data_IF_064700048872
#
_entry.id   IF_064700048872
#
_cell.length_a   1.000
_cell.length_b   1.000
_cell.length_c   1.000
_cell.angle_alpha   90.00
_cell.angle_beta   90.00
_cell.angle_gamma   90.00
#
_symmetry.space_group_name_H-M   'P 1'
#
loop_
_entity.id
_entity.type
_entity.pdbx_description
1 polymer ?
#
# COMPACT_ATOMS: atom_id res chain seq x y z
N UNK A 1 -34.35 1.26 -24.90
CA UNK A 1 -33.78 0.33 -24.15
C UNK A 1 -32.44 0.70 -23.03
N UNK A 2 -33.03 0.72 -22.07
CA UNK A 2 -32.58 0.67 -20.68
C UNK A 2 -31.23 0.04 -20.01
N UNK A 3 -29.75 0.26 -20.80
CA UNK A 3 -28.83 0.08 -19.97
C UNK A 3 -28.52 0.87 -19.26
N UNK A 4 -28.91 1.14 -17.82
CA UNK A 4 -28.03 1.52 -16.78
C UNK A 4 -26.99 0.77 -16.13
N UNK A 5 -26.30 1.20 -16.44
CA UNK A 5 -24.66 0.28 -16.24
C UNK A 5 -24.25 -0.13 -14.62
N UNK A 6 -23.84 -1.22 -14.32
CA UNK A 6 -23.73 -1.63 -12.85
C UNK A 6 -22.13 -1.25 -12.12
N UNK A 7 -21.63 0.21 -13.31
CA UNK A 7 -20.40 1.05 -12.41
C UNK A 7 -21.32 1.79 -11.61
N UNK A 8 -22.61 2.12 -11.39
CA UNK A 8 -22.59 3.58 -10.52
C UNK A 8 -23.01 3.13 -9.21
N UNK A 9 -22.34 2.18 -8.62
CA UNK A 9 -22.99 1.33 -7.34
C UNK A 9 -21.52 2.04 -6.89
N UNK A 10 -20.24 2.01 -7.35
CA UNK A 10 -18.83 1.98 -6.42
C UNK A 10 -19.02 3.54 -6.43
N UNK A 11 -19.06 3.97 -7.07
CA UNK A 11 -18.67 5.58 -7.62
C UNK A 11 -19.70 6.06 -6.00
N UNK A 12 -20.34 5.70 -5.39
CA UNK A 12 -21.47 5.99 -4.09
C UNK A 12 -20.70 5.53 -3.01
N UNK A 13 -19.79 3.96 -2.96
CA UNK A 13 -19.36 3.62 -1.54
C UNK A 13 -17.30 4.51 -1.46
N UNK A 14 -17.49 4.96 -2.33
CA UNK A 14 -15.80 5.80 -2.58
C UNK A 14 -15.67 7.22 -2.07
N UNK A 15 -17.23 7.52 -2.18
CA UNK A 15 -17.15 8.99 -1.57
C UNK A 15 -17.33 8.81 0.00
N UNK A 16 -18.11 8.52 0.22
CA UNK A 16 -17.98 7.93 1.75
C UNK A 16 -16.82 7.66 2.87
N UNK A 17 -16.59 7.10 2.37
CA UNK A 17 -15.30 6.38 2.94
C UNK A 17 -13.30 7.68 2.68
N UNK A 18 -14.11 8.47 1.83
CA UNK A 18 -13.21 9.48 1.78
C UNK A 18 -13.11 10.70 2.15
N UNK A 19 -14.86 11.24 2.75
CA UNK A 19 -15.28 12.14 3.52
C UNK A 19 -14.21 12.19 5.23
N UNK A 20 -13.61 11.20 5.38
CA UNK A 20 -13.75 10.49 6.91
C UNK A 20 -12.33 10.30 6.67
N UNK A 21 -11.39 10.34 6.05
CA UNK A 21 -10.06 10.91 6.25
C UNK A 21 -9.26 12.35 6.68
N UNK A 22 -10.22 13.21 6.09
CA UNK A 22 -10.31 14.56 6.14
C UNK A 22 -9.97 15.20 7.86
N UNK A 23 -11.29 14.57 8.59
CA UNK A 23 -11.30 15.01 9.80
C UNK A 23 -10.41 14.42 10.61
N UNK A 24 -9.86 13.02 10.15
CA UNK A 24 -9.12 11.85 10.74
C UNK A 24 -7.92 12.63 10.95
N UNK A 25 -7.46 13.15 9.36
CA UNK A 25 -5.63 14.26 9.95
C UNK A 25 -5.76 15.34 10.24
N UNK A 26 -6.86 16.01 9.99
CA UNK A 26 -6.68 17.07 11.16
C UNK A 26 -6.91 16.52 12.29
N UNK A 27 -7.39 16.01 12.99
CA UNK A 27 -7.34 15.54 14.62
C UNK A 27 -6.20 15.06 14.86
N UNK A 28 -4.98 14.40 13.75
CA UNK A 28 -3.58 13.92 13.66
C UNK A 28 -2.66 14.95 13.99
N UNK A 29 -3.43 16.09 13.11
CA UNK A 29 -2.21 17.55 13.26
C UNK A 29 -2.21 17.89 14.29
N UNK A 30 -3.29 18.57 14.78
CA UNK A 30 -3.93 18.75 16.09
C UNK A 30 -3.36 18.27 17.48
N UNK A 31 -3.43 16.72 17.37
CA UNK A 31 -2.47 16.04 18.53
C UNK A 31 -0.58 16.32 18.22
N UNK A 32 -0.64 16.59 17.08
CA UNK A 32 1.43 16.58 16.41
C UNK A 32 1.50 17.99 16.93
N UNK A 33 0.84 18.80 17.09
CA UNK A 33 1.21 20.30 17.72
C UNK A 33 1.68 20.47 18.81
N UNK A 34 1.70 19.36 19.66
CA UNK A 34 1.73 19.81 21.09
C UNK A 34 3.07 19.18 21.69
N UNK A 35 3.93 18.42 20.93
CA UNK A 35 5.20 17.16 20.81
C UNK A 35 6.11 18.30 20.29
N UNK A 36 7.60 18.30 21.34
CA UNK A 36 8.82 18.45 21.10
C UNK A 36 9.32 18.64 19.57
N UNK A 37 9.44 16.92 19.35
CA UNK A 37 9.79 16.39 17.67
C UNK A 37 9.29 16.97 16.58
N UNK A 38 8.47 18.17 16.51
CA UNK A 38 7.43 18.53 15.37
C UNK A 38 7.57 18.12 13.79
N UNK A 39 8.41 18.66 13.86
CA UNK A 39 9.17 18.87 12.30
C UNK A 39 9.40 17.98 11.68
N UNK A 40 9.95 16.54 11.71
CA UNK A 40 10.04 15.33 11.06
C UNK A 40 8.43 14.41 11.04
N UNK A 41 7.66 14.75 12.44
CA UNK A 41 6.20 13.95 12.34
C UNK A 41 5.65 14.67 11.53
N UNK A 42 5.25 15.90 11.56
CA UNK A 42 4.62 16.99 10.64
C UNK A 42 5.38 16.36 9.12
N UNK A 43 5.86 16.54 8.57
CA UNK A 43 6.40 16.16 7.37
C UNK A 43 6.19 14.44 6.68
N UNK A 44 6.43 13.95 7.89
CA UNK A 44 5.85 12.24 7.83
C UNK A 44 4.29 11.78 7.35
N UNK A 45 3.53 12.76 8.21
CA UNK A 45 1.91 12.74 7.63
C UNK A 45 1.40 13.48 6.51
N UNK A 46 2.56 14.79 5.99
CA UNK A 46 2.12 15.48 5.08
C UNK A 46 2.35 14.71 3.97
N UNK A 47 3.81 13.79 3.98
CA UNK A 47 3.97 13.07 3.15
C UNK A 47 2.75 11.31 2.81
N UNK A 48 2.61 10.92 4.01
CA UNK A 48 1.23 10.10 3.77
C UNK A 48 0.33 9.94 3.34
N UNK A 49 -0.39 11.63 3.44
CA UNK A 49 -1.36 12.03 2.94
C UNK A 49 -1.41 12.87 1.19
N UNK A 50 -0.32 13.41 1.20
CA UNK A 50 0.15 13.54 -0.46
C UNK A 50 -0.12 12.00 -1.00
N UNK A 51 1.01 11.32 -0.90
CA UNK A 51 0.75 9.70 -1.22
C UNK A 51 -0.25 9.44 -1.08
N UNK A 52 -1.43 9.45 -0.60
CA UNK A 52 -2.53 8.70 -0.25
C UNK A 52 -3.86 9.74 -1.33
N UNK A 53 -2.91 11.22 -1.24
CA UNK A 53 -4.24 11.84 -1.94
C UNK A 53 -3.72 11.82 -3.73
N UNK A 54 -2.48 11.26 -3.95
CA UNK A 54 -2.31 11.20 -5.18
C UNK A 54 -2.68 9.71 -5.75
N UNK A 55 -2.46 8.70 -5.10
CA UNK A 55 -3.23 7.53 -5.40
C UNK A 55 -4.93 7.72 -5.87
N UNK A 56 -5.34 8.53 -4.72
CA UNK A 56 -6.88 8.98 -5.21
C UNK A 56 -6.65 9.71 -6.72
N UNK A 57 -6.24 10.93 -6.72
CA UNK A 57 -6.23 11.64 -7.96
C UNK A 57 -5.62 11.01 -9.38
N UNK A 58 -4.93 9.77 -8.83
CA UNK A 58 -4.28 8.78 -10.46
C UNK A 58 -5.62 7.65 -10.97
N UNK A 59 -6.04 7.19 -9.91
CA UNK A 59 -7.41 6.64 -10.08
C UNK A 59 -8.18 7.19 -10.57
N UNK A 60 -9.26 8.65 -10.24
CA UNK A 60 -9.74 9.18 -10.80
C UNK A 60 -9.23 9.49 -12.11
N UNK A 61 -8.49 9.77 -12.65
CA UNK A 61 -7.32 10.16 -13.83
C UNK A 61 -7.72 8.78 -14.83
N UNK A 62 -7.34 7.75 -14.18
CA UNK A 62 -7.41 6.47 -14.92
C UNK A 62 -8.70 6.15 -15.46
N UNK A 63 -9.89 6.45 -14.79
CA UNK A 63 -10.74 6.19 -15.03
C UNK A 63 -12.01 6.80 -15.71
N UNK A 64 -11.30 8.15 -15.29
CA UNK A 64 -11.82 9.34 -16.79
C UNK A 64 -11.44 9.10 -17.83
N UNK A 65 -10.33 8.48 -18.24
CA UNK A 65 -9.76 8.47 -19.50
C UNK A 65 -10.31 7.60 -19.89
N UNK A 66 -10.28 5.95 -19.25
CA UNK A 66 -11.73 5.13 -19.72
C UNK A 66 -13.15 5.31 -20.30
N UNK A 67 -13.92 5.91 -19.39
CA UNK A 67 -15.03 7.19 -19.62
C UNK A 67 -14.64 7.83 -20.76
N UNK A 68 -14.22 8.98 -21.35
CA UNK A 68 -13.87 9.77 -22.05
C UNK A 68 -13.79 8.52 -23.85
N UNK A 69 -13.11 7.57 -23.39
CA UNK A 69 -12.77 6.73 -24.65
C UNK A 69 -14.40 6.25 -25.09
N UNK A 70 -14.77 5.54 -23.90
CA UNK A 70 -15.89 4.92 -23.94
C UNK A 70 -17.00 6.20 -24.25
N UNK A 71 -17.33 7.44 -24.33
CA UNK A 71 -18.20 8.17 -24.74
C UNK A 71 -17.88 8.98 -26.43
N UNK A 72 -16.75 8.98 -27.07
CA UNK A 72 -16.30 9.40 -27.98
C UNK A 72 -17.34 8.77 -29.25
N UNK A 73 -18.35 9.35 -29.18
CA UNK A 73 -19.50 8.75 -30.76
C UNK A 73 -18.47 8.47 -31.80
N UNK A 74 -19.40 7.12 -32.33
CA UNK A 74 -18.71 5.89 -33.20
C UNK A 74 -19.31 6.59 -34.52
N UNK A 75 -18.68 7.37 -35.58
CA UNK A 75 -18.82 8.14 -36.81
C UNK A 75 -18.03 7.22 -38.12
N UNK A 76 -18.50 6.67 -38.89
CA UNK A 76 -17.65 6.49 -39.78
C UNK A 76 -17.12 5.25 -39.96
N UNK A 77 -16.10 5.09 -40.84
CA UNK A 77 -14.90 4.10 -40.49
C UNK A 77 -13.97 3.35 -38.99
N UNK A 78 -14.30 3.29 -38.07
CA UNK A 78 -14.10 3.80 -36.96
C UNK A 78 -13.00 2.23 -36.43
N UNK A 79 -12.16 2.51 -35.28
CA UNK A 79 -11.27 1.85 -34.41
C UNK A 79 -12.45 0.82 -34.37
N UNK A 80 -11.76 -0.65 -33.70
CA UNK A 80 -12.76 -1.28 -33.21
C UNK A 80 -12.31 -0.98 -31.37
N UNK A 81 -13.47 -1.64 -30.80
CA UNK A 81 -13.76 -1.48 -29.30
C UNK A 81 -12.16 -1.65 -28.61
N UNK A 82 -11.37 -3.18 -29.28
CA UNK A 82 -10.14 -3.37 -29.04
C UNK A 82 -8.82 -1.92 -29.03
N UNK A 83 -9.17 -1.82 -30.09
CA UNK A 83 -8.19 -0.08 -31.04
C UNK A 83 -8.34 0.99 -29.61
N UNK A 84 -10.05 1.29 -29.53
CA UNK A 84 -10.16 1.92 -28.83
C UNK A 84 -9.32 2.00 -27.44
N UNK A 85 -10.11 1.11 -26.56
CA UNK A 85 -9.86 -0.11 -25.52
C UNK A 85 -7.75 0.64 -25.38
N UNK A 86 -7.06 0.33 -26.48
CA UNK A 86 -5.48 0.39 -26.49
C UNK A 86 -5.45 1.48 -26.34
N UNK A 87 -5.94 2.20 -27.10
CA UNK A 87 -5.68 3.76 -27.35
C UNK A 87 -6.03 4.44 -25.61
N UNK A 88 -6.93 4.09 -24.93
CA UNK A 88 -7.28 4.77 -23.94
C UNK A 88 -6.19 4.59 -22.37
N UNK A 89 -5.83 3.24 -23.09
CA UNK A 89 -4.45 2.88 -21.58
C UNK A 89 -3.29 3.74 -22.06
N UNK A 90 -2.94 3.62 -23.42
CA UNK A 90 -2.15 4.59 -23.80
C UNK A 90 -2.04 5.95 -23.08
N UNK A 91 -3.12 6.46 -22.83
CA UNK A 91 -3.63 7.76 -22.56
C UNK A 91 -4.04 8.11 -21.10
N UNK A 92 -3.91 6.86 -20.65
CA UNK A 92 -4.15 6.30 -18.92
C UNK A 92 -2.91 6.38 -18.30
N UNK A 93 -1.80 6.13 -19.06
CA UNK A 93 -0.10 5.93 -18.72
C UNK A 93 0.52 6.33 -17.74
N UNK A 94 0.40 8.11 -17.89
CA UNK A 94 0.90 9.23 -17.03
C UNK A 94 0.42 8.93 -15.86
N UNK A 95 -0.78 8.20 -15.31
CA UNK A 95 -1.42 8.77 -14.66
C UNK A 95 -1.37 6.99 -13.57
N UNK A 96 -0.93 5.98 -14.32
CA UNK A 96 -1.02 4.60 -14.32
C UNK A 96 0.65 4.65 -13.63
N UNK A 97 1.37 5.10 -13.90
CA UNK A 97 3.14 6.01 -13.49
C UNK A 97 2.54 6.08 -12.11
N UNK A 98 1.81 7.30 -12.04
CA UNK A 98 2.25 7.85 -10.57
C UNK A 98 1.17 7.12 -9.64
N UNK A 99 0.24 6.64 -10.27
CA UNK A 99 -0.32 5.74 -9.33
C UNK A 99 0.24 4.60 -8.54
N UNK A 100 1.29 3.83 -9.85
CA UNK A 100 1.88 3.03 -8.74
C UNK A 100 3.45 3.94 -7.71
N UNK A 101 3.80 4.83 -8.20
CA UNK A 101 4.91 5.53 -7.59
C UNK A 101 4.06 6.05 -6.06
N UNK A 102 2.93 6.53 -6.05
CA UNK A 102 1.91 6.98 -4.99
C UNK A 102 1.61 5.66 -3.80
N UNK A 103 1.10 4.51 -4.50
CA UNK A 103 1.51 3.16 -3.73
C UNK A 103 2.82 2.39 -3.20
N UNK A 104 3.42 2.89 -3.75
CA UNK A 104 4.64 2.32 -3.51
C UNK A 104 5.55 2.74 -2.34
N UNK A 105 5.40 4.29 -2.26
CA UNK A 105 5.50 5.61 -1.43
C UNK A 105 4.67 5.11 0.28
N UNK A 106 3.02 4.76 -0.32
CA UNK A 106 2.68 4.28 0.75
C UNK A 106 2.59 3.21 1.22
N UNK A 107 3.10 2.09 0.78
CA UNK A 107 3.51 1.05 1.07
C UNK A 107 5.00 0.88 2.07
N UNK A 108 5.70 1.67 1.62
CA UNK A 108 6.84 1.67 2.50
C UNK A 108 6.89 2.51 3.45
N UNK A 109 6.07 3.66 3.34
CA UNK A 109 5.75 4.62 4.52
C UNK A 109 5.36 4.23 5.92
N UNK A 110 4.34 2.57 5.19
CA UNK A 110 3.51 1.53 5.84
C UNK A 110 4.55 1.04 6.80
N UNK A 111 5.46 0.15 5.77
CA UNK A 111 6.77 -0.65 6.55
C UNK A 111 7.53 -0.06 7.29
N UNK A 112 7.59 1.58 7.08
CA UNK A 112 8.71 2.49 8.21
C UNK A 112 7.61 2.57 9.50
N UNK A 113 6.65 2.64 9.43
CA UNK A 113 5.91 2.93 10.63
C UNK A 113 6.11 1.73 11.45
N UNK A 114 5.78 0.51 11.04
CA UNK A 114 5.96 -1.24 11.51
C UNK A 114 7.07 -1.22 12.54
N UNK A 115 8.11 -1.12 11.29
CA UNK A 115 9.75 -1.42 11.60
C UNK A 115 10.37 -0.57 12.70
N UNK A 116 9.74 1.17 12.67
CA UNK A 116 9.85 2.15 13.56
C UNK A 116 9.46 1.69 15.17
N UNK A 117 8.05 1.03 15.24
CA UNK A 117 7.29 0.84 16.27
C UNK A 117 8.39 -0.78 17.01
N UNK A 118 8.59 -1.70 16.32
CA UNK A 118 9.60 -2.51 16.97
C UNK A 118 10.34 -2.21 16.88
N UNK A 119 11.60 -0.70 16.40
CA UNK A 119 12.62 -0.27 16.87
C UNK A 119 12.56 0.76 18.23
N UNK A 120 11.50 0.97 18.64
CA UNK A 120 11.41 1.98 19.79
C UNK A 120 11.71 1.05 21.09
N UNK A 121 10.85 -0.16 20.99
CA UNK A 121 10.67 -1.20 21.77
C UNK A 121 11.98 -1.98 22.41
N UNK A 122 13.33 -2.54 21.53
CA UNK A 122 14.14 -2.78 21.55
C UNK A 122 15.61 -1.99 21.13
N UNK A 123 15.13 -0.83 22.30
CA UNK A 123 16.66 0.34 22.03
C UNK A 123 17.97 0.01 22.13
N UNK A 124 17.95 -1.06 23.63
CA UNK A 124 19.17 -1.66 23.72
C UNK A 124 19.65 -2.48 23.05
N UNK A 125 19.06 -3.29 22.00
CA UNK A 125 19.60 -4.90 21.08
C UNK A 125 20.10 -3.73 19.70
N UNK A 126 21.40 -3.87 19.66
CA UNK A 126 21.65 -3.46 18.34
C UNK A 126 21.47 -4.23 17.65
N UNK A 127 21.52 -6.09 17.48
CA UNK A 127 20.78 -6.46 16.68
C UNK A 127 19.60 -6.82 15.85
N UNK A 128 18.93 -6.20 16.80
CA UNK A 128 17.32 -6.30 16.33
C UNK A 128 17.22 -5.00 15.50
N UNK A 129 17.98 -3.96 16.23
CA UNK A 129 17.40 -2.48 15.24
C UNK A 129 18.30 -3.12 13.63
N UNK A 130 19.83 -3.59 13.91
CA UNK A 130 20.18 -3.66 12.20
C UNK A 130 19.43 -4.42 11.86
N UNK A 131 18.77 -6.07 12.14
CA UNK A 131 17.50 -6.42 11.37
C UNK A 131 16.73 -5.98 10.48
N UNK A 132 15.67 -4.82 11.51
CA UNK A 132 14.68 -4.37 11.16
C UNK A 132 15.16 -3.23 10.01
N UNK A 133 16.52 -2.29 10.41
CA UNK A 133 16.91 -1.69 9.58
C UNK A 133 17.26 -2.00 7.95
N UNK A 134 17.75 -3.42 7.86
CA UNK A 134 18.52 -4.39 6.70
C UNK A 134 16.69 -4.60 6.08
N UNK A 135 15.85 -5.19 7.20
CA UNK A 135 14.58 -5.53 6.43
C UNK A 135 13.73 -4.24 5.62
N UNK A 136 13.89 -3.22 6.16
CA UNK A 136 13.40 -1.81 5.85
C UNK A 136 14.67 -1.47 4.18
N UNK A 137 15.20 -1.25 4.67
CA UNK A 137 16.71 -0.94 3.42
C UNK A 137 16.12 -1.94 2.21
N UNK A 138 16.32 -3.24 2.66
CA UNK A 138 15.49 -4.21 1.16
C UNK A 138 13.78 -4.14 0.53
N UNK A 139 13.34 -3.22 1.28
CA UNK A 139 11.66 -3.06 0.79
C UNK A 139 11.59 -2.10 0.16
N UNK A 140 12.76 -0.77 0.64
CA UNK A 140 13.01 0.40 0.39
C UNK A 140 13.41 -0.03 -1.26
N UNK A 141 14.47 -0.69 -1.20
CA UNK A 141 15.24 -1.02 -2.67
C UNK A 141 14.32 -1.76 -3.49
N UNK A 142 13.56 -2.94 -3.25
CA UNK A 142 12.42 -3.51 -3.86
C UNK A 142 11.40 -2.43 -4.64
N UNK A 143 10.72 -1.80 -3.81
CA UNK A 143 9.85 -0.79 -4.24
C UNK A 143 10.26 0.14 -5.25
N UNK A 144 11.91 0.25 -5.03
CA UNK A 144 12.52 1.24 -6.28
C UNK A 144 12.91 0.97 -7.65
N UNK A 145 13.08 -0.81 -7.23
CA UNK A 145 13.16 -1.28 -8.43
C UNK A 145 12.34 -1.42 -9.37
N UNK A 146 11.23 -1.86 -8.39
CA UNK A 146 9.99 -2.09 -9.23
C UNK A 146 9.25 -0.78 -9.74
N UNK A 147 9.46 0.51 -9.27
CA UNK A 147 8.76 1.33 -9.44
C UNK A 147 9.43 2.04 -10.84
N UNK A 148 10.81 1.89 -10.94
CA UNK A 148 12.17 2.47 -12.13
C UNK A 148 11.47 1.31 -13.38
N UNK A 149 11.22 -0.35 -12.59
CA UNK A 149 11.32 -1.00 -13.92
C UNK A 149 9.92 -0.63 -14.66
N UNK A 150 8.81 -0.70 -13.85
CA UNK A 150 7.54 -0.53 -14.46
C UNK A 150 7.46 0.46 -15.94
N UNK A 151 8.21 1.99 -14.72
CA UNK A 151 7.99 3.22 -15.52
C UNK A 151 9.02 3.07 -17.11
N UNK A 152 9.86 2.47 -16.58
CA UNK A 152 10.87 2.12 -17.96
C UNK A 152 10.01 1.05 -18.99
N UNK A 153 9.53 -0.12 -18.70
CA UNK A 153 9.00 -0.72 -19.73
C UNK A 153 7.53 0.21 -20.31
N UNK A 154 7.28 0.66 -19.36
CA UNK A 154 6.00 1.71 -20.19
C UNK A 154 6.46 2.50 -20.92
N UNK A 155 7.69 3.29 -21.21
CA UNK A 155 7.84 4.16 -21.92
C UNK A 155 8.50 3.70 -22.97
N UNK A 156 9.31 2.14 -23.00
CA UNK A 156 10.01 1.95 -23.76
C UNK A 156 9.38 1.41 -25.12
N UNK A 157 8.25 0.44 -24.41
CA UNK A 157 6.67 -0.03 -25.01
C UNK A 157 5.94 0.86 -26.85
N UNK A 158 6.06 2.36 -26.02
CA UNK A 158 5.66 3.51 -26.37
C UNK A 158 6.29 3.80 -27.64
N UNK A 159 7.97 3.70 -27.69
CA UNK A 159 8.67 4.32 -28.74
C UNK A 159 9.71 2.77 -29.46
N UNK A 160 9.24 1.77 -28.97
CA UNK A 160 9.15 0.41 -30.55
C UNK A 160 8.58 -0.27 -31.22
N UNK A 161 8.21 0.04 -31.88
CA UNK A 161 6.71 -1.08 -32.88
C UNK A 161 8.04 -2.23 -33.76
N UNK A 162 9.29 -2.52 -33.26
CA UNK A 162 10.21 -3.24 -34.01
C UNK A 162 10.80 -4.52 -33.27
N UNK A 163 9.59 -5.61 -32.99
CA UNK A 163 10.05 -6.81 -32.77
C UNK A 163 11.05 -7.47 -32.13
N UNK A 164 11.83 -6.90 -30.97
CA UNK A 164 12.74 -7.23 -30.08
C UNK A 164 11.81 -8.06 -28.68
N UNK A 165 12.28 -9.49 -28.42
CA UNK A 165 11.63 -10.48 -27.74
C UNK A 165 12.35 -9.97 -26.26
N UNK A 166 11.37 -9.80 -25.19
CA UNK A 166 11.87 -9.27 -24.09
C UNK A 166 12.78 -10.20 -23.46
N UNK A 167 13.98 -10.23 -23.33
CA UNK A 167 14.79 -10.89 -22.67
C UNK A 167 14.67 -10.79 -20.94
N UNK A 168 14.82 -12.08 -20.65
CA UNK A 168 15.14 -12.69 -18.77
C UNK A 168 14.28 -11.29 -17.55
N UNK A 169 13.36 -10.49 -17.84
CA UNK A 169 12.95 -9.95 -16.71
C UNK A 169 11.79 -10.83 -16.07
N UNK A 170 12.29 -11.10 -14.52
CA UNK A 170 11.36 -12.05 -13.46
C UNK A 170 10.27 -11.67 -14.23
N UNK A 171 9.19 -12.37 -13.88
CA UNK A 171 7.77 -12.03 -14.90
C UNK A 171 6.92 -11.03 -13.86
N UNK A 172 6.96 -9.49 -14.28
CA UNK A 172 6.39 -8.86 -13.36
C UNK A 172 5.10 -9.14 -11.99
N UNK A 173 4.70 -9.86 -12.06
CA UNK A 173 4.10 -10.54 -11.14
C UNK A 173 4.88 -11.78 -10.02
N UNK A 174 6.08 -12.19 -10.58
CA UNK A 174 6.65 -13.12 -9.41
C UNK A 174 7.61 -11.84 -8.77
N UNK A 175 7.85 -10.64 -9.10
CA UNK A 175 8.35 -9.51 -8.85
C UNK A 175 7.64 -8.56 -7.84
N UNK A 176 6.29 -8.69 -8.25
CA UNK A 176 5.16 -8.30 -7.45
C UNK A 176 4.73 -9.03 -6.12
N UNK A 177 4.54 -10.04 -6.28
CA UNK A 177 4.74 -11.52 -5.66
C UNK A 177 6.03 -11.20 -4.22
N UNK A 178 7.10 -11.03 -4.76
CA UNK A 178 8.25 -10.61 -3.73
C UNK A 178 8.24 -9.84 -3.15
N UNK A 179 7.84 -8.17 -3.74
CA UNK A 179 7.26 -7.30 -2.87
C UNK A 179 6.06 -7.67 -1.97
N UNK A 180 5.38 -8.18 -2.49
CA UNK A 180 4.49 -8.68 -0.90
C UNK A 180 4.95 -9.57 0.39
N UNK A 181 5.11 -10.59 -0.30
CA UNK A 181 6.39 -11.46 0.86
C UNK A 181 6.91 -10.28 1.59
N UNK A 182 8.58 -9.73 1.00
CA UNK A 182 9.24 -8.73 1.75
C UNK A 182 8.04 -7.77 2.81
N UNK A 183 7.56 -7.05 1.88
CA UNK A 183 6.87 -6.53 3.54
C UNK A 183 6.16 -7.37 4.35
N UNK A 184 5.60 -8.11 4.09
CA UNK A 184 5.08 -9.13 4.89
C UNK A 184 5.84 -10.05 6.11
N UNK A 185 7.20 -10.05 5.68
CA UNK A 185 7.64 -10.78 6.34
C UNK A 185 8.47 -9.23 7.23
N UNK A 186 8.57 -8.45 6.90
CA UNK A 186 9.15 -7.44 7.88
C UNK A 186 7.84 -6.58 8.83
N UNK A 187 6.75 -6.91 8.52
CA UNK A 187 5.59 -6.95 9.50
C UNK A 187 5.28 -8.08 10.52
N UNK A 188 5.61 -9.36 10.02
CA UNK A 188 5.55 -10.66 10.70
C UNK A 188 6.92 -10.11 11.72
N UNK A 189 8.11 -10.14 11.53
CA UNK A 189 9.22 -10.05 11.95
C UNK A 189 8.87 -8.61 13.47
N UNK A 190 8.48 -7.63 12.58
CA UNK A 190 7.79 -6.26 13.69
C UNK A 190 6.84 -7.16 14.93
N UNK A 191 6.02 -7.55 14.33
CA UNK A 191 4.72 -8.15 14.96
C UNK A 191 5.65 -9.09 15.93
N UNK A 192 5.85 -9.95 15.58
CA UNK A 192 6.83 -11.16 16.67
C UNK A 192 6.99 -10.27 17.96
N UNK A 193 8.54 -9.19 17.42
CA UNK A 193 9.27 -8.61 18.39
C UNK A 193 8.26 -8.21 19.27
N UNK A 194 6.90 -6.93 18.70
CA UNK A 194 6.41 -6.40 19.83
C UNK A 194 5.72 -7.45 20.57
N UNK A 195 5.24 -9.07 20.16
CA UNK A 195 4.75 -9.89 20.97
C UNK A 195 5.30 -10.39 22.22
N UNK A 196 6.74 -10.67 21.69
CA UNK A 196 8.14 -11.01 22.74
C UNK A 196 8.59 -10.30 23.72
N UNK A 197 8.44 -8.76 23.24
CA UNK A 197 8.45 -7.58 24.31
C UNK A 197 7.59 -7.52 24.90
N UNK A 198 6.12 -7.54 24.53
CA UNK A 198 4.57 -7.72 25.58
C UNK A 198 4.63 -8.71 26.40
N UNK A 199 5.11 -10.04 25.72
CA UNK A 199 5.62 -11.27 26.93
C UNK A 199 6.39 -11.29 28.10
N UNK A 200 7.70 -10.61 27.72
CA UNK A 200 8.52 -9.78 28.49
C UNK A 200 8.00 -9.17 29.61
N UNK A 201 7.66 -7.87 29.68
CA UNK A 201 6.46 -7.16 30.31
C UNK A 201 5.91 -8.18 31.51
N UNK A 202 4.87 -9.00 30.47
CA UNK A 202 3.72 -9.78 31.26
C UNK A 202 4.50 -10.53 32.44
N UNK A 203 5.80 -10.88 32.21
CA UNK A 203 6.55 -12.27 33.21
C UNK A 203 7.07 -11.10 34.09
N UNK A 204 7.70 -10.07 34.06
CA UNK A 204 8.27 -9.25 35.23
C UNK A 204 6.91 -8.42 35.67
N UNK A 205 6.25 -7.94 34.88
CA UNK A 205 4.95 -7.66 36.28
C UNK A 205 4.05 -8.79 36.87
N UNK A 206 4.01 -10.11 36.52
CA UNK A 206 3.66 -11.43 37.13
C UNK A 206 4.61 -11.70 38.87
N UNK A 207 6.31 -11.58 38.32
CA UNK A 207 6.82 -11.88 39.86
C UNK A 207 6.96 -10.68 40.38
N UNK A 208 6.29 -9.27 40.15
CA UNK A 208 5.75 -8.51 41.00
C UNK A 208 4.84 -8.05 42.03
N UNK A 209 3.78 -9.34 41.50
CA UNK A 209 3.27 -9.47 42.18
C UNK A 209 1.95 -8.67 42.65
N UNK A 210 1.84 -7.56 41.28
CA UNK A 210 0.70 -6.47 41.10
C UNK A 210 -0.73 -6.51 40.22
N UNK A 211 -1.62 -7.75 40.67
CA UNK A 211 -2.54 -7.80 40.72
C UNK A 211 -3.84 -6.20 40.79
N UNK A 212 -3.56 -5.72 39.93
CA UNK A 212 -5.06 -4.95 39.85
C UNK A 212 -5.33 -3.73 38.78
N UNK A 213 -4.31 -3.21 37.82
CA UNK A 213 -4.81 -3.05 36.46
C UNK A 213 -3.93 -3.33 35.47
N UNK A 214 -4.78 -3.31 34.03
CA UNK A 214 -3.85 -3.74 32.99
C UNK A 214 -3.35 -2.24 32.44
N UNK A 215 -1.92 -2.22 32.80
CA UNK A 215 -1.21 -1.05 32.03
C UNK A 215 -1.98 -0.55 31.06
N UNK A 216 -2.33 0.55 30.69
CA UNK A 216 -2.51 1.15 29.43
C UNK A 216 -1.62 0.40 27.93
N UNK A 217 -0.40 1.22 28.65
CA UNK A 217 0.43 0.49 28.01
C UNK A 217 0.77 -0.79 27.35
N UNK A 218 0.20 -2.08 28.45
CA UNK A 218 0.10 -3.02 27.76
C UNK A 218 -1.09 -3.43 27.13
N UNK A 219 -1.97 -2.77 26.92
CA UNK A 219 -3.66 -2.65 26.05
C UNK A 219 -3.10 -2.82 24.98
N UNK A 220 -2.16 -0.87 24.12
CA UNK A 220 -1.81 -0.88 23.64
C UNK A 220 -1.01 -1.46 23.14
N UNK A 221 -0.08 -2.25 23.14
CA UNK A 221 0.97 -3.47 22.52
C UNK A 221 0.40 -4.74 22.04
N UNK A 222 -0.77 -5.14 23.13
CA UNK A 222 -1.99 -5.96 22.47
C UNK A 222 -3.01 -5.28 21.20
N UNK A 223 -3.20 -4.28 21.23
CA UNK A 223 -3.92 -4.09 19.92
C UNK A 223 -3.15 -4.07 18.74
N UNK A 224 -1.55 -3.67 18.96
CA UNK A 224 -0.51 -3.49 18.27
C UNK A 224 -0.53 -5.12 17.22
N UNK A 225 -0.52 -6.03 18.44
CA UNK A 225 -0.50 -7.25 17.89
C UNK A 225 -1.47 -7.67 16.70
N UNK A 226 -3.26 -7.57 17.33
CA UNK A 226 -3.82 -7.89 17.19
C UNK A 226 -4.05 -7.30 15.56
N UNK A 227 -3.93 -5.90 15.56
CA UNK A 227 -3.55 -5.25 13.88
C UNK A 227 -2.53 -6.12 13.50
N UNK A 228 -1.29 -6.10 13.46
CA UNK A 228 -0.34 -6.52 12.84
C UNK A 228 -0.30 -8.13 12.88
N UNK A 229 -1.37 -8.76 12.82
CA UNK A 229 -1.60 -10.32 12.91
C UNK A 229 -2.95 -10.35 11.63
N UNK A 230 -3.35 -8.82 11.96
CA UNK A 230 -4.71 -9.19 10.50
C UNK A 230 -4.05 -8.55 9.22
N UNK A 231 -3.26 -7.95 9.82
CA UNK A 231 -2.50 -7.27 8.55
C UNK A 231 -1.72 -7.89 7.78
N UNK A 232 -0.70 -8.63 8.48
CA UNK A 232 0.09 -9.84 7.94
C UNK A 232 -0.62 -11.24 7.59
N UNK A 233 -1.83 -11.30 7.87
CA UNK A 233 -2.54 -12.10 7.19
C UNK A 233 -3.55 -11.79 5.81
N UNK A 234 -4.01 -11.07 6.00
CA UNK A 234 -4.03 -10.45 4.94
C UNK A 234 -2.78 -10.13 3.66
N UNK A 235 -2.07 -9.71 4.48
CA UNK A 235 -0.75 -9.36 3.32
C UNK A 235 -0.21 -11.00 2.82
N UNK A 236 -0.21 -11.80 3.58
CA UNK A 236 0.01 -13.20 3.07
C UNK A 236 -0.93 -13.92 2.01
N UNK A 237 -2.31 -13.45 2.32
CA UNK A 237 -3.51 -13.94 1.06
C UNK A 237 -3.38 -13.45 0.09
N UNK A 238 -3.11 -11.85 0.31
CA UNK A 238 -2.91 -11.55 -0.79
C UNK A 238 -1.56 -11.34 -2.14
N UNK A 239 -0.57 -12.21 -0.98
CA UNK A 239 0.82 -12.61 -1.52
C UNK A 239 0.99 -14.33 -2.34
N UNK A 240 -0.45 -15.05 -1.88
CA UNK A 240 -0.66 -16.33 -2.13
C UNK A 240 -1.45 -16.09 -3.43
N UNK A 241 -2.40 -15.37 -3.26
CA UNK A 241 -3.54 -14.84 -4.78
C UNK A 241 -2.50 -14.54 -5.97
N UNK A 242 -1.89 -13.50 -5.33
CA UNK A 242 -0.77 -12.88 -6.75
C UNK A 242 0.10 -14.22 -7.24
N UNK A 243 0.78 -15.08 -6.73
CA UNK A 243 1.14 -15.77 -7.20
C UNK A 243 0.54 -17.18 -7.41
N UNK A 244 -0.97 -17.32 -7.27
CA UNK A 244 -2.19 -18.43 -7.51
C UNK A 244 -2.16 -17.80 -8.90
N UNK A 245 -2.66 -16.27 -8.91
CA UNK A 245 -3.45 -15.62 -10.65
C UNK A 245 -2.45 -15.79 -11.61
N UNK A 246 -0.85 -15.71 -11.52
CA UNK A 246 -0.09 -16.26 -12.42
C UNK A 246 -0.20 -17.44 -12.99
N UNK A 247 -0.54 -18.44 -12.33
CA UNK A 247 -0.54 -19.37 -12.68
C UNK A 247 -2.38 -19.61 -13.83
N UNK A 248 -2.99 -18.95 -13.76
CA UNK A 248 -4.52 -19.08 -14.10
C UNK A 248 -4.71 -18.34 -15.36
N UNK A 249 -4.65 -17.04 -15.54
CA UNK A 249 -5.06 -15.91 -16.98
C UNK A 249 -4.56 -14.54 -16.54
N UNK A 250 -3.80 -13.72 -17.14
CA UNK A 250 -3.07 -12.70 -16.69
C UNK A 250 -4.30 -11.06 -16.83
N UNK A 251 -5.35 -11.53 -17.35
CA UNK A 251 -6.54 -10.42 -17.66
C UNK A 251 -7.08 -10.20 -17.03
N UNK A 252 -7.37 -10.87 -15.60
CA UNK A 252 -8.34 -10.91 -14.82
C UNK A 252 -8.30 -9.81 -14.05
N UNK A 253 -9.42 -8.97 -13.58
CA UNK A 253 -9.52 -7.56 -12.68
C UNK A 253 -9.33 -7.35 -11.53
N UNK A 254 -7.99 -8.82 -11.08
CA UNK A 254 -7.37 -8.08 -9.67
C UNK A 254 -6.71 -7.66 -9.19
N UNK A 255 -6.52 -6.70 -9.89
CA UNK A 255 -5.51 -5.43 -9.99
C UNK A 255 -6.29 -4.44 -9.53
N UNK A 256 -6.94 -4.02 -9.63
CA UNK A 256 -7.37 -2.88 -8.99
C UNK A 256 -8.33 -3.08 -7.56
N UNK A 257 -8.61 -3.95 -7.23
CA UNK A 257 -9.06 -4.68 -5.23
C UNK A 257 -7.62 -4.12 -4.66
N UNK A 258 -6.63 -4.71 -5.20
CA UNK A 258 -5.60 -4.76 -3.88
C UNK A 258 -5.06 -3.37 -3.97
N UNK A 259 -5.30 -2.71 -4.68
CA UNK A 259 -4.85 -0.93 -4.39
C UNK A 259 -5.99 -0.38 -3.02
N UNK A 260 -6.64 -0.88 -3.54
CA UNK A 260 -8.05 0.03 -2.51
C UNK A 260 -7.93 -0.40 -0.92
N UNK A 261 -7.83 -1.69 -0.52
CA UNK A 261 -7.50 -2.30 0.80
C UNK A 261 -5.99 -1.89 1.20
N UNK A 262 -4.66 -2.08 0.27
CA UNK A 262 -4.24 -1.52 1.34
C UNK A 262 -3.92 0.24 1.60
N UNK A 263 -4.73 0.91 0.73
CA UNK A 263 -5.21 2.21 1.05
C UNK A 263 -6.54 2.62 2.38
N UNK A 264 -6.82 1.41 2.55
CA UNK A 264 -7.89 1.15 3.72
C UNK A 264 -7.49 1.07 5.09
N UNK A 265 -6.46 0.32 5.17
CA UNK A 265 -5.19 -0.19 6.22
C UNK A 265 -4.22 0.97 6.64
N UNK A 266 -4.07 1.35 5.57
CA UNK A 266 -2.46 2.49 5.57
C UNK A 266 -3.45 3.73 6.17
N UNK A 267 -4.81 3.96 5.98
CA UNK A 267 -5.53 5.16 6.22
C UNK A 267 -6.02 4.80 7.92
N UNK A 268 -5.39 3.93 8.14
CA UNK A 268 -6.01 3.22 9.56
C UNK A 268 -5.06 3.55 10.14
N UNK A 269 -3.88 3.49 9.96
CA UNK A 269 -2.66 3.13 10.46
C UNK A 269 -1.77 4.43 11.33
N UNK A 270 -2.59 5.87 11.34
CA UNK A 270 -2.50 7.24 12.26
C UNK A 270 -3.10 7.18 13.49
N UNK A 271 -3.89 6.12 13.54
CA UNK A 271 -4.71 6.20 14.98
C UNK A 271 -4.45 5.80 15.67
N UNK A 272 -3.49 4.75 15.48
CA UNK A 272 -2.19 4.06 16.74
C UNK A 272 -1.40 4.03 17.45
N UNK A 273 -0.80 5.01 16.57
CA UNK A 273 0.63 5.58 16.83
C UNK A 273 0.70 7.42 17.63
#
# INVERSE_FOLDING_TARGET
MKLLTPWVPWLIVVWPTKGIFVPIFYQSLSITRCHPQKKYRFAFHCLLMISSTGVIVCMIGVYLQYLSFARTPIHGNVPSWKQRLASSVVSATPYLVALDWCTMTNLFIGDAIIAWRAYILWSHSIAVRSLLCILLAGSAGVYLYFGIDFAMGVFSDSSESNGKEASNTMSATAAAGFAVFLSFGLNFCSTSLILVRAWQFRQSMKELFLQSNRSLAYQILLLFIECGFLFGAYQLATGILTVSSTASDPTSSSISSRGLIYFVFTGMHPFIA
#
